data_IF_686940577099
#
_entry.id   IF_686940577099
#
_cell.length_a   1.000
_cell.length_b   1.000
_cell.length_c   1.000
_cell.angle_alpha   90.00
_cell.angle_beta   90.00
_cell.angle_gamma   90.00
#
_symmetry.space_group_name_H-M   'P 1'
#
loop_
_entity.id
_entity.type
_entity.pdbx_description
1 polymer ?
#
# COMPACT_ATOMS: atom_id res chain seq x y z
N UNK A 1 19.06 -7.22 9.89
CA UNK A 1 18.17 -6.58 8.63
C UNK A 1 19.38 -6.78 7.71
N UNK A 2 19.57 -7.30 6.32
CA UNK A 2 20.03 -7.18 5.40
C UNK A 2 20.34 -5.65 4.70
N UNK A 3 22.09 -5.46 4.63
CA UNK A 3 21.75 -3.78 4.41
C UNK A 3 21.66 -3.71 3.40
N UNK A 4 20.02 -2.75 2.70
CA UNK A 4 19.90 -2.19 1.18
C UNK A 4 21.12 -1.05 1.48
N UNK A 5 21.83 -1.38 0.05
CA UNK A 5 22.45 0.01 -0.50
C UNK A 5 21.43 0.19 -1.63
N UNK A 6 21.62 2.15 -1.45
CA UNK A 6 20.65 2.59 -2.67
C UNK A 6 20.17 3.86 -2.32
N UNK A 7 19.82 4.41 -3.32
CA UNK A 7 18.88 5.73 -3.00
C UNK A 7 17.47 5.66 -3.20
N UNK A 8 16.87 6.18 -2.06
CA UNK A 8 15.15 6.11 -2.25
C UNK A 8 14.75 7.30 -3.11
N UNK A 9 13.92 6.59 -4.18
CA UNK A 9 13.02 7.68 -4.78
C UNK A 9 11.91 7.48 -4.37
N UNK A 10 10.90 8.90 -3.89
CA UNK A 10 9.51 9.10 -3.61
C UNK A 10 8.96 9.01 -4.47
N UNK A 11 8.19 8.03 -5.05
CA UNK A 11 6.88 8.32 -5.74
C UNK A 11 5.76 9.29 -5.40
N UNK A 12 5.70 9.55 -4.12
CA UNK A 12 4.35 10.11 -3.61
C UNK A 12 3.64 9.88 -2.98
N UNK A 13 2.20 10.12 -2.57
CA UNK A 13 1.08 9.78 -1.69
C UNK A 13 -0.30 9.48 -2.41
N UNK A 14 -0.49 7.95 -2.23
CA UNK A 14 -2.36 7.47 -2.29
C UNK A 14 -2.85 7.98 -1.05
N UNK A 15 -3.50 9.08 -1.29
CA UNK A 15 -4.89 9.60 -0.35
C UNK A 15 -6.09 8.43 -0.94
N UNK A 16 -7.09 8.45 0.22
CA UNK A 16 -8.00 7.58 0.23
C UNK A 16 -8.77 7.57 -0.81
N UNK A 17 -9.42 6.68 -2.03
CA UNK A 17 -9.78 6.34 -2.97
C UNK A 17 -10.16 5.12 -3.44
N UNK A 18 -11.20 4.93 -4.48
CA UNK A 18 -11.10 3.75 -4.95
C UNK A 18 -10.70 3.06 -6.29
N UNK A 19 -9.91 4.09 -7.24
CA UNK A 19 -9.58 4.13 -7.76
C UNK A 19 -7.68 3.79 -7.91
N UNK A 20 -7.12 3.38 -9.10
CA UNK A 20 -5.94 3.19 -8.85
C UNK A 20 -5.33 4.34 -9.28
N UNK A 21 -4.30 4.71 -8.27
CA UNK A 21 -3.46 5.78 -9.04
C UNK A 21 -2.09 5.19 -9.41
N UNK A 22 -1.59 5.61 -10.60
CA UNK A 22 -0.69 5.48 -11.32
C UNK A 22 0.83 6.32 -10.88
N UNK A 23 1.66 6.08 -10.18
CA UNK A 23 2.87 7.24 -10.24
C UNK A 23 3.51 7.08 -11.76
N UNK A 24 3.47 8.77 -12.58
CA UNK A 24 4.25 8.94 -13.83
C UNK A 24 5.63 9.00 -13.70
N UNK A 25 6.43 8.60 -12.85
CA UNK A 25 7.82 8.19 -12.34
C UNK A 25 8.24 7.43 -12.94
N UNK A 26 9.37 7.31 -13.55
CA UNK A 26 9.98 5.89 -14.14
C UNK A 26 10.25 5.43 -12.62
N UNK A 27 10.19 4.31 -12.18
CA UNK A 27 11.06 3.24 -11.01
C UNK A 27 12.34 2.44 -11.68
N UNK A 28 12.42 2.55 -12.88
CA UNK A 28 13.75 2.01 -13.65
C UNK A 28 13.61 0.11 -13.44
N UNK A 29 15.27 -0.12 -12.70
CA UNK A 29 15.15 -1.54 -12.22
C UNK A 29 14.96 -1.65 -11.18
N UNK A 30 13.80 -0.92 -10.21
CA UNK A 30 13.37 -0.98 -8.87
C UNK A 30 12.76 -2.13 -8.47
N UNK A 31 13.45 -2.81 -7.94
CA UNK A 31 12.78 -4.39 -6.97
C UNK A 31 12.72 -4.47 -6.02
N UNK A 32 12.55 -3.35 -5.22
CA UNK A 32 12.61 -3.04 -3.75
C UNK A 32 11.82 -2.15 -3.24
N UNK A 33 10.57 -1.62 -2.49
CA UNK A 33 9.96 -0.78 -2.59
C UNK A 33 9.65 -0.67 -0.64
N UNK A 34 9.61 0.73 -0.27
CA UNK A 34 9.34 1.03 0.98
C UNK A 34 7.72 1.76 0.85
N UNK A 35 7.32 1.24 1.80
CA UNK A 35 5.37 1.69 1.91
C UNK A 35 5.26 1.98 3.24
N UNK A 36 5.03 3.66 3.68
CA UNK A 36 4.48 3.91 4.99
C UNK A 36 3.42 4.87 4.75
N UNK A 37 2.41 4.37 5.60
CA UNK A 37 1.17 4.10 6.51
C UNK A 37 0.86 5.61 6.97
N UNK A 38 0.13 6.01 6.49
CA UNK A 38 -0.43 7.50 7.78
C UNK A 38 -2.24 7.00 7.90
N UNK A 39 -2.51 6.83 8.98
CA UNK A 39 -3.44 7.11 9.69
C UNK A 39 -3.74 7.34 11.26
N UNK A 40 -5.14 7.72 11.55
CA UNK A 40 -5.00 7.30 13.67
C UNK A 40 -4.73 5.87 13.69
N UNK A 41 -3.97 5.73 14.00
CA UNK A 41 -3.45 4.20 14.58
C UNK A 41 -4.27 3.71 15.98
N UNK A 42 -4.45 4.81 16.65
CA UNK A 42 -5.08 4.23 17.67
C UNK A 42 -7.11 4.22 17.53
N UNK A 43 -7.88 4.70 16.62
CA UNK A 43 -8.95 4.33 15.98
C UNK A 43 -8.67 2.98 15.22
N UNK A 44 -8.24 2.58 14.20
CA UNK A 44 -7.91 2.37 13.72
C UNK A 44 -7.34 0.93 14.60
N UNK A 45 -7.06 0.59 15.40
CA UNK A 45 -6.45 -0.23 16.47
C UNK A 45 -8.10 -0.84 17.34
N UNK A 46 -8.51 0.06 17.25
CA UNK A 46 -9.75 -0.03 18.24
C UNK A 46 -11.11 -0.60 17.01
N UNK A 47 -10.59 -0.39 15.91
CA UNK A 47 -12.07 -0.74 14.84
C UNK A 47 -11.13 -2.16 14.03
N UNK A 48 -10.47 -3.03 15.02
CA UNK A 48 -9.79 -4.28 14.39
C UNK A 48 -10.90 -5.01 13.45
N UNK A 49 -11.96 -5.04 13.61
CA UNK A 49 -12.69 -5.80 12.70
C UNK A 49 -13.35 -4.84 11.29
N UNK A 50 -12.53 -4.19 10.92
CA UNK A 50 -12.22 -3.85 9.73
C UNK A 50 -11.12 -3.54 8.55
N UNK A 51 -10.93 -4.43 7.75
CA UNK A 51 -9.47 -4.54 6.93
C UNK A 51 -10.04 -4.00 5.76
N UNK A 52 -8.91 -2.89 5.42
CA UNK A 52 -8.79 -2.04 4.09
C UNK A 52 -7.14 -2.74 4.13
N UNK A 53 -6.55 -2.81 2.79
CA UNK A 53 -5.47 -3.17 2.30
C UNK A 53 -5.23 -2.55 0.69
N UNK A 54 -3.67 -2.42 0.42
CA UNK A 54 -3.10 -1.85 -0.92
C UNK A 54 -3.02 -2.72 -1.74
N UNK A 55 -3.28 -2.85 -2.40
CA UNK A 55 -2.74 -3.22 -3.96
C UNK A 55 -1.80 -2.50 -4.93
N UNK A 56 -0.38 -2.99 -4.56
CA UNK A 56 -0.02 -2.74 -5.70
C UNK A 56 0.24 -3.55 -6.70
N UNK A 57 0.47 -3.08 -7.73
CA UNK A 57 1.41 -3.89 -9.32
C UNK A 57 2.27 -2.62 -9.80
N UNK A 58 2.86 -3.29 -10.70
CA UNK A 58 3.73 -2.96 -11.48
C UNK A 58 3.48 -3.10 -12.78
N UNK A 59 3.94 -2.42 -13.32
CA UNK A 59 3.51 -1.89 -14.81
C UNK A 59 4.59 -1.70 -16.02
N UNK A 60 5.10 -2.71 -17.36
CA UNK A 60 5.67 -2.64 -18.36
C UNK A 60 5.20 -2.31 -19.24
N UNK A 61 5.49 -1.53 -20.28
CA UNK A 61 4.88 -0.78 -21.48
C UNK A 61 3.90 -1.64 -22.19
N UNK A 62 3.96 -3.11 -22.18
CA UNK A 62 2.44 -4.17 -22.80
C UNK A 62 1.94 -5.35 -21.89
N UNK A 63 2.40 -5.11 -20.81
CA UNK A 63 1.84 -5.59 -20.02
C UNK A 63 1.79 -5.30 -18.17
N UNK A 64 1.29 -5.94 -17.44
CA UNK A 64 1.42 -5.89 -15.58
C UNK A 64 1.81 -7.04 -14.72
N UNK A 65 2.58 -6.73 -13.65
CA UNK A 65 3.06 -7.97 -12.59
C UNK A 65 1.45 -8.63 -12.32
N UNK A 66 1.55 -9.69 -11.99
CA UNK A 66 0.34 -10.16 -10.33
C UNK A 66 0.50 -9.24 -9.42
N UNK A 67 -0.58 -8.73 -8.87
CA UNK A 67 -0.61 -7.52 -7.57
C UNK A 67 -0.22 -8.23 -6.09
N UNK A 68 0.17 -7.52 -5.52
CA UNK A 68 0.72 -7.78 -4.23
C UNK A 68 -0.02 -7.23 -3.10
N UNK A 69 -0.70 -7.75 -2.37
CA UNK A 69 -1.50 -6.85 -1.25
C UNK A 69 -0.12 -6.28 -0.04
N UNK A 70 -0.57 -5.25 0.16
CA UNK A 70 0.04 -4.62 1.49
C UNK A 70 -0.81 -4.45 2.47
N UNK A 71 -0.72 -4.46 3.49
CA UNK A 71 -1.13 -4.09 5.04
C UNK A 71 -1.30 -3.05 5.71
N UNK A 72 -1.67 -2.16 5.65
CA UNK A 72 -1.39 -0.90 7.03
C UNK A 72 -0.61 -1.67 8.13
N UNK A 73 0.38 -0.84 8.45
CA UNK A 73 1.14 -1.21 9.43
C UNK A 73 1.99 0.24 10.13
N UNK A 74 1.96 0.37 11.36
CA UNK A 74 2.47 1.33 11.81
C UNK A 74 3.87 1.60 11.76
N UNK A 75 4.73 0.29 11.37
CA UNK A 75 5.81 0.33 11.25
C UNK A 75 6.17 0.69 9.53
N UNK A 76 7.32 1.06 8.76
CA UNK A 76 7.83 1.02 7.46
C UNK A 76 7.60 -0.57 7.08
N UNK A 77 6.78 -1.08 5.52
CA UNK A 77 6.69 -2.04 5.06
C UNK A 77 8.11 -2.13 4.18
N UNK A 78 8.84 -3.11 4.47
CA UNK A 78 10.00 -3.00 2.93
C UNK A 78 9.60 -4.38 2.22
N UNK A 79 9.38 -4.05 1.03
CA UNK A 79 8.78 -5.50 0.56
C UNK A 79 9.64 -5.33 -0.86
N UNK A 80 10.47 -6.51 -1.20
CA UNK A 80 11.00 -7.14 -2.50
C UNK A 80 9.53 -7.65 -3.43
N UNK A 81 9.74 -7.75 -4.92
CA UNK A 81 9.64 -8.21 -5.84
C UNK A 81 10.48 -8.97 -6.97
N UNK A 82 10.39 -10.10 -7.59
CA UNK A 82 11.31 -10.72 -8.04
C UNK A 82 10.77 -10.59 -9.25
N UNK A 83 11.10 -9.72 -10.70
CA UNK A 83 10.53 -9.64 -12.07
C UNK A 83 10.01 -11.52 -12.46
N UNK A 84 8.53 -11.32 -13.21
CA UNK A 84 8.38 -12.59 -13.90
C UNK A 84 9.37 -12.61 -15.20
N UNK A 85 9.41 -11.57 -16.14
CA UNK A 85 10.08 -11.26 -17.31
C UNK A 85 11.45 -10.17 -17.14
N UNK A 86 12.03 -10.11 -18.01
CA UNK A 86 13.78 -10.02 -18.03
C UNK A 86 13.55 -8.24 -18.40
N UNK A 87 11.85 -7.55 -19.15
CA UNK A 87 11.27 -6.56 -18.69
C UNK A 87 11.89 -5.43 -17.99
N UNK A 88 12.73 -4.21 -18.39
CA UNK A 88 12.44 -3.24 -17.38
C UNK A 88 11.37 -2.44 -17.12
N UNK A 89 10.45 -2.61 -15.61
CA UNK A 89 9.78 -2.02 -14.58
C UNK A 89 9.41 -1.05 -15.31
N UNK A 90 8.14 -0.04 -15.46
CA UNK A 90 8.34 1.35 -16.10
C UNK A 90 7.64 2.87 -14.70
N UNK A 91 6.38 1.57 -14.32
CA UNK A 91 5.49 2.77 -13.69
C UNK A 91 4.66 1.44 -12.23
N UNK A 92 5.06 2.31 -11.52
CA UNK A 92 4.14 1.21 -10.17
C UNK A 92 2.38 2.10 -10.22
N UNK A 93 1.95 1.31 -10.35
CA UNK A 93 -0.04 1.98 -9.85
C UNK A 93 -0.37 1.08 -8.00
N UNK A 94 -0.83 1.94 -7.47
CA UNK A 94 -1.75 1.26 -6.14
C UNK A 94 -3.28 1.79 -6.32
N UNK A 95 -3.92 0.49 -5.73
CA UNK A 95 -5.44 0.86 -5.25
C UNK A 95 -5.64 0.54 -3.88
N UNK A 96 -6.48 1.10 -2.88
CA UNK A 96 -6.78 1.19 -1.94
C UNK A 96 -7.79 0.48 -1.85
N UNK A 97 -8.23 -1.14 -1.05
CA UNK A 97 -9.40 -2.11 -1.09
C UNK A 97 -9.85 -1.76 0.70
N UNK A 98 -11.59 -1.20 0.46
CA UNK A 98 -12.40 -1.55 1.47
C UNK A 98 -12.65 -2.86 1.91
N UNK A 99 -12.35 -3.82 2.51
CA UNK A 99 -12.86 -5.08 2.73
C UNK A 99 -13.54 -5.04 4.05
N UNK A 100 -14.67 -4.63 4.21
CA UNK A 100 -15.55 -5.05 5.55
C UNK A 100 -15.28 -6.62 5.84
N UNK A 101 -15.02 -7.07 6.70
CA UNK A 101 -15.03 -8.37 6.96
C UNK A 101 -15.15 -8.24 8.94
N UNK A 102 -16.29 -7.97 9.39
CA UNK A 102 -16.82 -7.76 11.03
C UNK A 102 -16.01 -8.80 11.64
N UNK A 103 -14.91 -8.38 12.46
CA UNK A 103 -14.65 -9.99 13.66
C UNK A 103 -15.56 -10.18 14.41
N UNK A 104 -15.98 -10.75 14.99
CA UNK A 104 -16.85 -11.00 15.83
C UNK A 104 -16.24 -10.20 17.03
N UNK A 105 -16.78 -8.85 17.51
CA UNK A 105 -15.68 -8.92 19.03
C UNK A 105 -16.81 -7.99 20.26
N UNK A 106 -16.53 -8.84 21.21
CA UNK A 106 -17.49 -8.94 22.36
C UNK A 106 -17.97 -7.32 22.58
N UNK A 107 -19.53 -7.44 22.63
CA UNK A 107 -20.52 -6.92 23.76
C UNK A 107 -20.66 -4.50 23.19
N UNK A 108 -19.78 -4.62 22.48
CA UNK A 108 -20.26 -3.42 21.98
C UNK A 108 -21.63 -3.56 20.97
N UNK A 109 -22.55 -2.58 21.25
CA UNK A 109 -23.49 -1.99 20.43
C UNK A 109 -22.97 -1.77 19.07
N UNK A 110 -22.87 -2.49 18.19
CA UNK A 110 -22.54 -1.60 16.80
C UNK A 110 -23.12 -0.71 15.95
N UNK A 111 -24.53 -0.31 16.80
CA UNK A 111 -25.82 0.49 15.96
C UNK A 111 -25.42 1.86 16.42
N UNK A 112 -24.28 2.37 16.83
CA UNK A 112 -24.44 3.75 16.92
C UNK A 112 -22.67 4.42 16.95
N UNK A 113 -22.00 3.51 16.01
CA UNK A 113 -21.27 3.88 14.88
C UNK A 113 -21.72 4.32 13.26
N UNK A 114 -22.11 5.46 13.45
CA UNK A 114 -21.93 5.81 12.04
C UNK A 114 -20.60 5.92 11.51
N UNK A 115 -20.00 4.91 10.84
CA UNK A 115 -18.82 4.57 9.89
C UNK A 115 -19.12 6.35 9.37
N UNK A 116 -17.94 6.75 10.28
CA UNK A 116 -17.66 8.05 8.77
C UNK A 116 -16.13 7.31 7.96
N UNK A 117 -16.65 7.41 7.10
CA UNK A 117 -15.63 6.62 5.79
C UNK A 117 -13.95 7.26 6.18
N UNK A 118 -13.85 8.12 6.77
CA UNK A 118 -12.57 8.88 7.85
C UNK A 118 -11.86 8.31 8.58
N UNK A 119 -12.53 7.36 9.36
CA UNK A 119 -11.88 6.14 10.43
C UNK A 119 -10.87 5.24 9.58
N UNK A 120 -11.35 4.82 8.53
CA UNK A 120 -10.35 3.70 7.91
C UNK A 120 -9.67 4.54 6.79
N UNK A 121 -9.50 5.68 6.79
CA UNK A 121 -8.93 6.41 5.95
C UNK A 121 -7.01 6.79 6.13
N UNK A 122 -6.44 5.45 5.87
CA UNK A 122 -5.16 5.46 5.77
C UNK A 122 -4.63 6.13 4.03
N UNK A 123 -3.31 7.07 4.02
CA UNK A 123 -2.61 7.69 2.95
C UNK A 123 -1.41 6.66 2.98
N UNK A 124 -1.37 6.33 1.62
CA UNK A 124 0.26 5.23 1.49
C UNK A 124 1.22 6.02 0.44
N UNK A 125 2.02 5.89 1.36
CA UNK A 125 3.16 7.05 0.17
C UNK A 125 4.45 6.13 0.13
N UNK A 126 4.77 5.95 -0.52
CA UNK A 126 5.57 5.30 -1.75
C UNK A 126 6.95 5.29 -2.47
N UNK A 127 7.44 4.62 -1.70
CA UNK A 127 9.26 4.87 -2.12
C UNK A 127 9.74 3.50 -3.33
N UNK A 128 10.52 3.70 -4.42
CA UNK A 128 11.36 2.62 -5.17
C UNK A 128 13.43 2.41 -5.00
N UNK A 129 13.24 1.91 -4.79
CA UNK A 129 15.07 1.68 -4.25
C UNK A 129 15.61 1.99 -5.64
N UNK A 130 16.49 2.56 -6.17
CA UNK A 130 17.35 2.93 -7.39
C UNK A 130 18.46 2.32 -6.47
N UNK A 131 19.14 1.45 -7.50
CA UNK A 131 19.82 1.10 -7.85
C UNK A 131 21.02 1.86 -8.23
N UNK A 132 22.30 2.28 -7.45
CA UNK A 132 23.18 3.02 -7.65
C UNK A 132 24.29 2.73 -8.61
#
# INVERSE_FOLDING_TARGET
MPEISGSWLDLGIVFPGNEWKIFPQDIGEATIFRVEYSTDWEAWEELAGYQSYGILRVYYDSWVEPSFRVYPQKNILVFSYTPILQDIPKKIGVRRILKYRPRPYRKYNLKDFSYSSTILNWSLRLFALQKT
#
